data_IF_031462384042
#
_entry.id   IF_031462384042
#
_cell.length_a   1.000
_cell.length_b   1.000
_cell.length_c   1.000
_cell.angle_alpha   90.00
_cell.angle_beta   90.00
_cell.angle_gamma   90.00
#
_symmetry.space_group_name_H-M   'P 1'
#
loop_
_entity.id
_entity.type
_entity.pdbx_description
1 polymer ?
#
# COMPACT_ATOMS: atom_id res chain seq x y z
N UNK A 1 -12.18 12.72 -2.77
CA UNK A 1 -11.48 11.78 -2.67
C UNK A 1 -11.16 10.44 -2.44
N UNK A 2 -10.37 9.35 -3.16
CA UNK A 2 -10.73 8.07 -3.30
C UNK A 2 -9.41 7.55 -2.30
N UNK A 3 -9.76 6.27 -1.94
CA UNK A 3 -8.73 6.32 -0.78
C UNK A 3 -7.45 5.54 -1.62
N UNK A 4 -7.48 5.54 -2.89
CA UNK A 4 -5.89 5.22 -3.83
C UNK A 4 -5.08 6.75 -3.56
N UNK A 5 -6.17 7.75 -3.81
CA UNK A 5 -5.52 8.84 -4.00
C UNK A 5 -4.94 9.07 -2.34
N UNK A 6 -5.54 9.14 -1.21
CA UNK A 6 -4.91 8.74 0.27
C UNK A 6 -3.86 8.21 0.30
N UNK A 7 -4.23 6.95 0.11
CA UNK A 7 -2.99 5.91 -0.04
C UNK A 7 -1.90 6.84 -0.79
N UNK A 8 -1.74 6.87 -1.87
CA UNK A 8 -0.78 8.24 -2.11
C UNK A 8 -0.34 8.93 -1.63
N UNK A 9 -1.20 10.20 -1.26
CA UNK A 9 -0.52 11.48 -0.53
C UNK A 9 0.00 10.78 0.96
N UNK A 10 -0.48 9.56 1.80
CA UNK A 10 0.10 9.23 2.51
C UNK A 10 1.61 8.75 2.52
N UNK A 11 2.22 8.01 1.39
CA UNK A 11 3.39 7.43 1.03
C UNK A 11 4.40 8.34 0.18
N UNK A 12 3.79 9.18 -0.51
CA UNK A 12 4.81 10.13 -1.35
C UNK A 12 5.93 10.23 -0.99
N UNK A 13 5.32 11.19 0.11
CA UNK A 13 7.21 11.28 1.06
C UNK A 13 8.18 10.51 1.35
N UNK A 14 7.75 9.52 1.07
CA UNK A 14 8.39 8.11 1.58
C UNK A 14 9.48 7.71 0.53
N UNK A 15 9.77 8.13 -0.73
CA UNK A 15 9.98 7.99 -1.93
C UNK A 15 9.96 8.42 -3.08
N UNK A 16 9.59 10.32 -2.81
CA UNK A 16 9.81 10.89 -3.80
C UNK A 16 8.71 11.36 -4.62
N UNK A 17 7.50 10.59 -4.18
CA UNK A 17 6.41 10.62 -5.18
C UNK A 17 6.41 9.66 -5.95
N UNK A 18 7.19 8.07 -5.98
CA UNK A 18 6.98 7.17 -6.59
C UNK A 18 6.59 6.44 -6.32
N UNK A 19 4.75 6.89 -6.30
CA UNK A 19 4.03 5.67 -5.71
C UNK A 19 2.84 5.42 -6.69
N UNK A 20 2.85 4.49 -7.10
CA UNK A 20 2.26 3.97 -8.89
C UNK A 20 0.78 2.13 -8.18
N UNK A 21 -0.16 2.32 -8.66
CA UNK A 21 -1.14 1.59 -8.83
C UNK A 21 -0.14 0.65 -9.65
N UNK A 22 -0.79 -0.98 -9.32
CA UNK A 22 -0.21 -2.43 -10.19
C UNK A 22 1.26 -2.06 -10.47
N UNK A 23 1.93 -1.51 -11.28
CA UNK A 23 3.06 -1.71 -11.65
C UNK A 23 3.70 -0.30 -11.85
N UNK A 24 4.87 -0.25 -11.61
CA UNK A 24 5.32 0.75 -11.63
C UNK A 24 6.01 1.18 -13.63
N UNK A 25 6.25 2.66 -13.97
CA UNK A 25 6.77 2.85 -15.74
C UNK A 25 8.20 1.99 -15.91
N UNK A 26 8.31 1.46 -16.51
CA UNK A 26 9.55 0.73 -16.74
C UNK A 26 10.93 2.26 -16.84
N UNK A 27 11.89 1.33 -16.21
CA UNK A 27 12.75 2.44 -15.77
C UNK A 27 12.25 3.34 -14.45
N UNK A 28 11.95 3.24 -13.89
CA UNK A 28 11.63 3.62 -12.67
C UNK A 28 12.51 4.19 -11.61
N UNK A 29 13.06 4.95 -11.13
CA UNK A 29 13.89 4.89 -10.17
C UNK A 29 13.61 4.41 -8.85
N UNK A 30 15.05 3.72 -8.01
CA UNK A 30 14.01 3.09 -6.76
C UNK A 30 14.57 4.26 -6.07
N UNK A 31 14.41 4.55 -4.96
CA UNK A 31 12.78 3.64 -3.98
C UNK A 31 12.03 3.94 -5.03
N UNK A 32 10.59 2.73 -4.77
CA UNK A 32 9.43 3.43 -5.47
C UNK A 32 8.20 2.16 -4.77
N UNK A 33 7.16 2.46 -4.85
CA UNK A 33 5.91 1.78 -3.99
C UNK A 33 5.12 1.50 -5.03
N UNK A 34 4.62 0.39 -5.28
CA UNK A 34 3.34 -0.01 -5.99
C UNK A 34 2.25 -0.03 -4.78
N UNK A 35 1.10 -0.49 -5.50
CA UNK A 35 0.06 -0.60 -4.63
C UNK A 35 -1.36 -1.19 -5.29
N UNK A 36 -2.44 -2.19 -4.51
CA UNK A 36 -2.99 -3.01 -5.34
C UNK A 36 -4.28 -3.34 -4.53
N UNK A 37 -5.37 -3.36 -4.68
CA UNK A 37 -6.34 -3.83 -3.85
C UNK A 37 -6.93 -5.45 -4.49
N UNK A 38 -6.20 -5.76 -3.26
CA UNK A 38 -6.55 -7.47 -3.57
C UNK A 38 -7.68 -7.97 -2.90
N UNK A 39 -8.56 -7.65 -2.34
CA UNK A 39 -9.77 -8.08 -1.84
C UNK A 39 -10.66 -7.15 -0.93
N UNK A 40 -11.19 -7.01 0.01
CA UNK A 40 -11.75 -6.87 0.91
C UNK A 40 -13.28 -7.10 1.67
N UNK A 41 -13.84 -6.75 2.35
CA UNK A 41 -15.29 -7.43 2.75
C UNK A 41 -16.67 -6.39 2.65
N UNK A 42 -17.69 -7.03 1.73
CA UNK A 42 -18.59 -5.93 1.37
C UNK A 42 -19.88 -6.78 2.30
N UNK A 43 -20.35 -5.28 2.36
CA UNK A 43 -21.26 -5.13 3.42
C UNK A 43 -22.04 -4.73 3.15
N UNK A 44 -23.42 -5.41 3.08
CA UNK A 44 -24.20 -5.64 3.12
C UNK A 44 -25.59 -5.39 3.62
N UNK A 45 -26.35 -4.64 4.34
CA UNK A 45 -27.44 -4.26 5.16
C UNK A 45 -28.80 -4.41 4.27
N UNK A 46 -29.34 -5.18 5.45
CA UNK A 46 -30.87 -5.73 4.89
C UNK A 46 -31.86 -5.03 4.48
N UNK A 47 -31.54 -3.64 5.03
CA UNK A 47 -32.52 -2.48 4.55
C UNK A 47 -31.91 -2.00 3.01
N UNK A 48 -31.39 -2.25 3.00
CA UNK A 48 -30.69 -2.26 1.19
C UNK A 48 -30.17 -0.47 1.18
N UNK A 49 -30.11 -0.33 1.97
CA UNK A 49 -29.12 1.26 2.33
C UNK A 49 -27.30 1.19 1.86
N UNK A 50 -27.06 1.45 0.99
CA UNK A 50 -25.77 1.52 0.82
C UNK A 50 -24.89 2.34 1.75
N UNK A 51 -24.10 1.05 2.55
CA UNK A 51 -22.96 1.84 3.80
C UNK A 51 -22.51 3.00 3.33
N UNK A 52 -22.11 4.06 3.80
CA UNK A 52 -21.11 5.06 3.86
C UNK A 52 -19.70 4.90 3.81
N UNK A 53 -19.25 3.27 4.30
CA UNK A 53 -17.86 3.03 4.42
C UNK A 53 -17.95 1.71 3.50
N UNK A 54 -16.17 1.60 2.97
CA UNK A 54 -16.07 0.09 2.41
C UNK A 54 -14.57 0.07 2.55
N UNK A 55 -14.42 -1.31 2.86
CA UNK A 55 -13.13 -2.48 3.04
C UNK A 55 -12.34 -3.11 1.97
N UNK A 56 -11.21 -2.53 1.95
CA UNK A 56 -10.27 -3.26 0.80
C UNK A 56 -9.54 -3.57 2.01
N UNK A 57 -8.70 -4.65 1.32
CA UNK A 57 -7.10 -5.09 1.61
C UNK A 57 -6.22 -4.80 0.42
N UNK A 58 -5.22 -3.92 0.68
CA UNK A 58 -4.20 -3.90 0.02
C UNK A 58 -3.03 -4.44 -0.26
N UNK A 59 -2.54 -4.71 -0.96
CA UNK A 59 -1.44 -5.22 -1.66
C UNK A 59 -0.11 -4.11 -1.44
N UNK A 60 0.74 -3.80 -0.62
CA UNK A 60 1.95 -3.08 -0.88
C UNK A 60 3.15 -3.43 -0.96
N UNK A 61 4.07 -3.08 -1.86
CA UNK A 61 5.21 -3.36 -2.56
C UNK A 61 6.20 -2.48 -2.52
N UNK A 62 7.11 -2.43 -1.85
CA UNK A 62 8.50 -1.55 -1.82
C UNK A 62 9.44 -2.02 -2.97
N UNK A 63 9.99 -1.19 -3.58
CA UNK A 63 11.10 -1.96 -4.32
C UNK A 63 12.30 -0.92 -3.89
N UNK A 64 13.42 -1.58 -3.66
CA UNK A 64 15.09 -0.44 -3.52
C UNK A 64 16.34 -1.20 -3.79
N UNK A 65 17.31 -0.49 -3.71
CA UNK A 65 18.19 -1.86 -4.13
C UNK A 65 19.20 -2.49 -3.65
N UNK A 66 18.49 -2.33 -1.96
CA UNK A 66 19.06 -3.01 -0.98
C UNK A 66 18.05 -3.52 -0.17
N UNK A 67 17.98 -4.75 0.63
CA UNK A 67 17.05 -5.46 1.48
C UNK A 67 16.99 -4.01 2.69
N UNK A 68 18.53 -3.67 2.81
CA UNK A 68 18.00 -2.51 4.00
C UNK A 68 17.15 -1.64 4.02
N UNK A 69 17.55 -0.97 2.98
CA UNK A 69 16.65 0.02 2.13
C UNK A 69 15.59 -0.56 2.14
N UNK A 70 14.93 -1.55 1.67
CA UNK A 70 13.33 -1.94 1.17
C UNK A 70 12.89 -2.23 2.97
N UNK A 71 13.61 -3.30 3.34
CA UNK A 71 13.28 -3.31 4.64
C UNK A 71 12.97 -1.76 5.51
N UNK A 72 13.86 -0.48 5.80
CA UNK A 72 13.39 0.25 6.65
C UNK A 72 12.39 1.34 5.89
N UNK A 73 11.89 1.19 4.63
CA UNK A 73 11.08 2.16 3.70
C UNK A 73 9.56 1.05 4.37
N UNK A 74 9.75 0.07 4.37
CA UNK A 74 8.31 -0.86 4.85
C UNK A 74 8.23 -0.33 6.18
N UNK A 75 8.92 -0.56 6.79
CA UNK A 75 8.24 0.31 8.37
C UNK A 75 7.64 1.38 8.36
N UNK A 76 8.57 2.71 7.62
CA UNK A 76 7.94 3.63 7.23
C UNK A 76 6.70 3.54 6.89
N UNK A 77 6.05 2.41 5.32
CA UNK A 77 5.02 2.47 4.89
C UNK A 77 3.60 2.25 6.56
N UNK A 78 3.97 1.26 6.80
CA UNK A 78 3.09 0.46 8.00
C UNK A 78 2.96 1.54 9.25
N UNK A 79 3.92 2.71 9.55
CA UNK A 79 3.96 3.80 10.50
C UNK A 79 2.92 4.97 9.86
N UNK A 80 3.00 5.00 8.15
CA UNK A 80 2.43 5.91 7.33
C UNK A 80 0.84 5.62 7.15
N UNK A 81 0.82 4.42 7.06
CA UNK A 81 -0.82 4.09 6.73
C UNK A 81 -1.46 3.69 7.75
N UNK A 82 -0.67 3.47 9.37
CA UNK A 82 -1.59 3.14 10.67
C UNK A 82 -1.58 4.73 11.10
N UNK A 83 -1.05 5.62 11.12
CA UNK A 83 -0.94 6.91 11.14
C UNK A 83 -1.67 8.31 10.26
N UNK A 84 -2.74 7.63 9.17
CA UNK A 84 -3.15 8.19 8.20
C UNK A 84 -4.65 8.86 8.83
N UNK A 85 -4.91 9.84 8.87
CA UNK A 85 -6.30 10.46 9.14
C UNK A 85 -6.77 10.02 8.50
N UNK A 86 -7.17 9.81 7.02
CA UNK A 86 -7.98 9.61 6.02
C UNK A 86 -8.74 8.17 5.91
N UNK A 87 -8.26 7.40 6.84
CA UNK A 87 -8.65 5.88 6.57
C UNK A 87 -8.48 5.53 7.85
N UNK A 88 -8.93 4.03 8.12
CA UNK A 88 -8.71 3.28 9.21
C UNK A 88 -7.92 2.20 8.55
N UNK A 89 -6.41 1.89 8.83
CA UNK A 89 -5.78 0.79 8.47
C UNK A 89 -4.98 0.15 9.36
N UNK A 90 -5.24 -1.36 9.57
CA UNK A 90 -4.54 -2.18 10.05
C UNK A 90 -3.78 -2.95 8.83
N UNK A 91 -2.40 -3.32 9.18
CA UNK A 91 -1.44 -4.19 8.75
C UNK A 91 -1.97 -6.12 9.12
N UNK A 92 -2.15 -6.58 8.06
CA UNK A 92 -2.47 -7.91 7.93
C UNK A 92 -1.61 -8.83 8.48
N UNK A 93 -0.32 -8.45 7.99
CA UNK A 93 1.27 -9.58 8.26
C UNK A 93 2.24 -8.39 8.62
N UNK A 94 3.27 -9.15 8.72
CA UNK A 94 4.88 -8.26 8.72
C UNK A 94 4.63 -8.51 7.31
N UNK A 95 5.79 -7.19 6.92
CA UNK A 95 6.26 -7.94 5.59
C UNK A 95 7.23 -8.70 5.37
N UNK A 96 7.02 -9.08 4.04
CA UNK A 96 7.39 -10.13 3.53
C UNK A 96 8.62 -9.79 2.65
N UNK A 97 10.37 -10.39 3.00
CA UNK A 97 10.86 -9.90 1.87
C UNK A 97 11.24 -10.58 0.52
N UNK A 98 11.35 -10.16 -0.28
CA UNK A 98 11.61 -10.69 -1.95
C UNK A 98 12.50 -9.89 -2.33
N UNK A 99 12.71 -10.97 -3.62
CA UNK A 99 13.94 -10.66 -4.07
C UNK A 99 14.01 -10.75 -5.37
N UNK A 100 14.36 -10.31 -6.53
CA UNK A 100 13.99 -10.14 -7.99
C UNK A 100 15.60 -9.81 -8.23
N UNK A 101 16.23 -11.15 -9.20
CA UNK A 101 17.52 -11.27 -9.64
C UNK A 101 17.37 -10.43 -11.00
N UNK A 102 16.57 -10.57 -11.94
CA UNK A 102 16.38 -10.11 -13.04
C UNK A 102 16.72 -8.86 -13.49
N UNK A 103 15.90 -7.87 -12.52
CA UNK A 103 16.16 -6.78 -12.22
C UNK A 103 17.07 -6.30 -10.86
N UNK A 104 17.82 -7.35 -10.06
CA UNK A 104 18.64 -7.21 -9.39
C UNK A 104 17.90 -5.94 -7.93
N UNK A 105 17.00 -5.64 -8.24
CA UNK A 105 15.68 -5.20 -6.83
C UNK A 105 15.61 -6.07 -5.36
N UNK A 106 15.52 -5.22 -4.57
CA UNK A 106 15.03 -5.87 -3.67
C UNK A 106 13.92 -5.35 -2.73
N UNK A 107 12.67 -6.45 -2.65
CA UNK A 107 11.44 -5.64 -2.39
C UNK A 107 10.82 -6.10 -0.86
N UNK A 108 9.27 -5.52 -0.63
CA UNK A 108 8.73 -5.86 0.40
C UNK A 108 7.39 -6.31 -0.03
N UNK A 109 6.38 -7.38 0.24
CA UNK A 109 5.25 -7.64 0.18
C UNK A 109 4.54 -7.31 1.67
N UNK A 110 3.55 -6.28 1.69
CA UNK A 110 2.66 -6.41 2.48
C UNK A 110 1.13 -5.81 2.57
N UNK A 111 -0.24 -6.76 3.13
CA UNK A 111 -1.29 -6.82 3.46
C UNK A 111 -1.74 -5.85 4.13
N UNK A 112 -2.51 -4.60 3.59
CA UNK A 112 -3.07 -3.81 4.69
C UNK A 112 -4.91 -3.96 4.47
N UNK A 113 -5.36 -4.19 5.42
CA UNK A 113 -6.88 -3.96 5.73
C UNK A 113 -7.13 -2.45 5.88
N UNK A 114 -8.11 -2.17 5.02
CA UNK A 114 -8.43 -0.28 5.01
C UNK A 114 -9.95 -0.21 5.20
N UNK A 115 -10.08 0.15 6.11
CA UNK A 115 -11.76 0.85 6.14
C UNK A 115 -11.78 2.07 5.40
N UNK A 116 -12.66 2.69 4.76
CA UNK A 116 -12.01 4.16 4.23
C UNK A 116 -13.93 4.96 3.73
N UNK A 117 -14.20 5.96 3.66
CA UNK A 117 -15.19 6.36 3.01
C UNK A 117 -15.56 5.91 1.50
N UNK A 118 -16.65 5.62 0.91
CA UNK A 118 -17.22 5.12 -0.02
C UNK A 118 -17.50 6.57 -0.97
#
# INVERSE_FOLDING_TARGET
MTVETDLFDALKTLVGSRVFPDVAPWETARPYITYQQIGGQVIRPLDRVVPDKKHGIFQVNVWADTRAEAAAIALQVESALIQAAAFLCKPESAPIANHEPDLNRYGTIQDFSIWSSR
#
